data_IF_568120067273
#
_entry.id   IF_568120067273
#
_cell.length_a   1.000
_cell.length_b   1.000
_cell.length_c   1.000
_cell.angle_alpha   90.00
_cell.angle_beta   90.00
_cell.angle_gamma   90.00
#
_symmetry.space_group_name_H-M   'P 1'
#
loop_
_entity.id
_entity.type
_entity.pdbx_description
1 polymer ?
#
# COMPACT_ATOMS: atom_id res chain seq x y z
N UNK A 1 13.67 -8.18 78.87
CA UNK A 1 13.87 -8.68 77.75
C UNK A 1 13.37 -9.66 77.13
N UNK A 2 12.23 -9.56 76.05
CA UNK A 2 11.23 -10.44 75.94
C UNK A 2 11.88 -10.54 74.33
N UNK A 3 12.34 -11.39 73.56
CA UNK A 3 12.02 -10.78 72.18
C UNK A 3 10.33 -10.88 71.40
N UNK A 4 9.92 -10.05 70.76
CA UNK A 4 8.74 -10.32 69.85
C UNK A 4 9.03 -10.83 68.55
N UNK A 5 9.30 -11.42 68.25
CA UNK A 5 9.07 -12.47 66.98
C UNK A 5 7.85 -12.12 65.73
N UNK A 6 7.68 -10.92 65.29
CA UNK A 6 6.55 -10.96 64.39
C UNK A 6 6.33 -11.96 63.52
N UNK A 7 5.84 -12.99 63.35
CA UNK A 7 5.44 -13.26 61.97
C UNK A 7 5.01 -13.11 60.84
N UNK A 8 4.89 -12.39 59.71
CA UNK A 8 4.17 -11.97 59.11
C UNK A 8 4.23 -13.30 58.02
N UNK A 9 3.10 -13.82 57.84
CA UNK A 9 2.81 -14.75 57.12
C UNK A 9 1.85 -14.12 55.62
N UNK A 10 2.98 -14.13 54.48
CA UNK A 10 2.38 -14.18 53.21
C UNK A 10 1.54 -14.68 52.87
N UNK A 11 -0.11 -14.34 52.72
CA UNK A 11 -0.92 -14.83 51.82
C UNK A 11 -0.82 -14.94 50.56
N UNK A 12 -0.22 -16.05 49.97
CA UNK A 12 -0.27 -16.05 48.55
C UNK A 12 -1.85 -16.33 47.93
N UNK A 13 -2.15 -14.91 47.26
CA UNK A 13 -3.29 -15.51 46.85
C UNK A 13 -3.14 -15.97 45.32
N UNK A 14 -2.98 -17.57 45.29
CA UNK A 14 -2.79 -18.53 43.87
C UNK A 14 -4.01 -17.70 43.25
N UNK A 15 -3.64 -17.08 42.27
CA UNK A 15 -4.73 -16.41 41.00
C UNK A 15 -4.60 -18.01 40.37
N UNK A 16 -6.10 -18.44 40.64
CA UNK A 16 -6.15 -19.76 39.60
C UNK A 16 -6.29 -19.33 38.13
N UNK A 17 -5.30 -18.83 37.25
CA UNK A 17 -5.44 -19.04 35.61
C UNK A 17 -6.22 -20.17 35.40
N UNK A 18 -7.31 -20.00 35.08
CA UNK A 18 -8.25 -21.17 34.61
C UNK A 18 -7.77 -21.29 33.11
N UNK A 19 -6.65 -21.90 33.02
CA UNK A 19 -5.98 -22.86 32.06
C UNK A 19 -7.40 -23.52 31.45
N UNK A 20 -8.41 -22.93 30.95
CA UNK A 20 -8.97 -23.74 29.47
C UNK A 20 -8.17 -24.32 28.70
N UNK A 21 -8.02 -25.33 29.01
CA UNK A 21 -7.33 -26.48 27.67
C UNK A 21 -7.71 -25.94 26.96
N UNK A 22 -6.83 -25.30 25.83
CA UNK A 22 -6.86 -25.07 24.36
C UNK A 22 -6.53 -26.44 24.25
N UNK A 23 -7.71 -27.14 23.42
CA UNK A 23 -7.17 -28.24 22.00
C UNK A 23 -6.64 -27.78 21.63
N UNK A 24 -5.44 -28.63 21.38
CA UNK A 24 -4.11 -27.41 20.65
C UNK A 24 -4.32 -27.45 19.12
N UNK A 25 -5.37 -26.72 18.43
CA UNK A 25 -6.10 -26.75 17.29
C UNK A 25 -5.49 -24.98 17.00
N UNK A 26 -5.13 -24.91 16.31
CA UNK A 26 -4.28 -23.07 15.86
C UNK A 26 -6.37 -22.56 15.00
N UNK A 27 -6.35 -21.46 15.88
CA UNK A 27 -7.76 -20.51 15.38
C UNK A 27 -7.17 -20.74 14.09
N UNK A 28 -8.72 -21.01 12.72
CA UNK A 28 -8.90 -21.03 11.77
C UNK A 28 -8.13 -19.71 11.04
N UNK A 29 -8.12 -18.47 11.88
CA UNK A 29 -7.50 -17.48 10.88
C UNK A 29 -5.92 -17.42 10.45
N UNK A 30 -4.89 -18.26 11.64
CA UNK A 30 -3.94 -18.70 11.54
C UNK A 30 -3.24 -19.96 10.87
N UNK A 31 -4.40 -20.95 10.99
CA UNK A 31 -4.17 -22.04 9.61
C UNK A 31 -4.03 -22.11 8.51
N UNK A 32 -2.86 -22.04 7.90
CA UNK A 32 -2.49 -21.83 6.91
C UNK A 32 -2.88 -22.83 5.91
N UNK A 33 -3.49 -24.32 6.28
CA UNK A 33 -3.97 -25.04 4.97
C UNK A 33 -5.95 -24.74 4.81
N UNK A 34 -6.09 -23.41 5.50
CA UNK A 34 -7.52 -23.24 5.59
C UNK A 34 -7.52 -22.10 3.94
N UNK A 35 -8.28 -22.27 3.55
CA UNK A 35 -8.77 -20.82 2.65
C UNK A 35 -8.64 -19.72 3.25
N UNK A 36 -8.16 -18.77 2.33
CA UNK A 36 -8.00 -17.28 2.69
C UNK A 36 -9.18 -17.08 2.85
N UNK A 37 -10.53 -16.66 2.53
CA UNK A 37 -11.49 -16.02 2.69
C UNK A 37 -11.64 -16.67 3.97
N UNK A 38 -11.81 -17.99 4.11
CA UNK A 38 -12.49 -18.70 5.81
C UNK A 38 -11.13 -18.09 7.21
N UNK A 39 -10.17 -17.77 6.54
CA UNK A 39 -9.24 -17.66 7.50
C UNK A 39 -9.65 -15.74 8.03
N UNK A 40 -9.89 -15.11 6.69
CA UNK A 40 -11.06 -13.41 6.93
C UNK A 40 -11.79 -13.69 7.75
N UNK A 41 -12.97 -14.92 7.12
CA UNK A 41 -14.41 -14.64 7.87
C UNK A 41 -13.96 -14.83 9.65
N UNK A 42 -12.85 -15.82 10.02
CA UNK A 42 -12.25 -15.94 11.13
C UNK A 42 -11.87 -14.80 12.08
N UNK A 43 -10.90 -14.02 11.12
CA UNK A 43 -10.61 -13.07 11.72
C UNK A 43 -11.52 -11.65 11.87
N UNK A 44 -12.05 -11.56 11.05
CA UNK A 44 -13.25 -10.90 11.16
C UNK A 44 -14.10 -10.60 11.99
N UNK A 45 -14.81 -11.78 12.62
CA UNK A 45 -15.45 -12.00 13.53
C UNK A 45 -15.09 -12.01 15.13
N UNK A 46 -13.38 -12.25 15.27
CA UNK A 46 -12.35 -11.83 16.64
C UNK A 46 -12.36 -10.39 16.49
N UNK A 47 -12.41 -9.41 15.23
CA UNK A 47 -11.79 -7.89 15.39
C UNK A 47 -13.12 -7.47 16.14
N UNK A 48 -12.42 -6.17 17.48
CA UNK A 48 -13.31 -5.39 18.06
C UNK A 48 -13.86 -4.49 16.49
N UNK A 49 -14.45 -3.56 17.02
CA UNK A 49 -14.79 -2.41 15.95
C UNK A 49 -13.85 -1.60 15.69
N UNK A 50 -12.82 -0.90 16.93
CA UNK A 50 -12.11 -0.53 16.80
C UNK A 50 -10.55 -0.88 16.53
N UNK A 51 -10.44 -2.28 16.46
CA UNK A 51 -9.64 -3.01 15.93
C UNK A 51 -9.84 -2.72 14.12
N UNK A 52 -11.16 -3.08 13.72
CA UNK A 52 -11.65 -2.82 12.29
C UNK A 52 -11.49 -1.63 11.86
N UNK A 53 -11.54 -0.30 12.46
CA UNK A 53 -11.11 1.07 12.32
C UNK A 53 -9.97 1.04 11.72
N UNK A 54 -9.16 0.89 13.08
CA UNK A 54 -7.54 1.24 13.24
C UNK A 54 -7.19 1.00 11.82
N UNK A 55 -7.42 -0.81 10.92
CA UNK A 55 -6.32 -1.37 9.80
C UNK A 55 -7.08 -0.37 8.49
N UNK A 56 -8.23 0.32 8.53
CA UNK A 56 -8.40 1.23 7.35
C UNK A 56 -8.05 2.55 7.01
N UNK A 57 -7.58 2.70 8.14
CA UNK A 57 -7.02 4.70 7.73
C UNK A 57 -5.45 4.31 8.66
N UNK A 58 -4.50 5.85 8.18
CA UNK A 58 -3.14 5.46 8.18
C UNK A 58 -3.22 5.53 9.85
N UNK A 59 -2.23 5.35 10.89
CA UNK A 59 -1.53 5.62 11.85
C UNK A 59 -0.08 6.64 12.14
N UNK A 60 0.41 6.82 10.53
CA UNK A 60 1.74 7.57 10.72
C UNK A 60 2.13 7.72 9.27
N UNK A 61 2.82 8.46 8.34
CA UNK A 61 3.13 9.03 7.06
C UNK A 61 2.86 7.90 6.41
N UNK A 62 2.91 6.51 6.91
CA UNK A 62 3.55 5.63 6.18
C UNK A 62 2.72 4.05 6.37
N UNK A 63 1.97 4.12 7.18
CA UNK A 63 1.24 2.87 7.86
C UNK A 63 0.17 3.20 8.30
N UNK A 64 -0.60 1.71 7.98
CA UNK A 64 -1.72 1.60 8.77
C UNK A 64 -1.39 0.50 10.30
N UNK A 65 -2.44 0.81 11.59
CA UNK A 65 -1.84 0.11 12.46
C UNK A 65 -2.66 -1.68 12.34
N UNK A 66 -1.99 -2.56 12.68
CA UNK A 66 -2.18 -4.08 12.99
C UNK A 66 -3.13 -4.37 13.69
N UNK A 67 -3.49 -5.79 14.35
CA UNK A 67 -4.28 -5.94 15.20
C UNK A 67 -3.07 -7.22 16.02
N UNK A 68 -2.35 -5.88 16.87
CA UNK A 68 -1.49 -6.68 17.45
C UNK A 68 -1.99 -7.67 18.30
N UNK A 69 -2.81 -8.06 18.93
CA UNK A 69 -3.89 -8.78 19.32
C UNK A 69 -4.12 -10.06 18.99
N UNK A 70 -4.36 -10.49 17.45
CA UNK A 70 -4.77 -11.44 16.20
C UNK A 70 -3.08 -11.72 15.97
N UNK A 71 -2.16 -11.08 16.03
CA UNK A 71 -0.72 -11.51 15.55
C UNK A 71 -0.46 -10.76 14.09
N UNK A 72 -1.63 -10.01 14.08
CA UNK A 72 -1.30 -9.09 12.71
C UNK A 72 -0.62 -7.72 12.95
N UNK A 73 0.93 -7.45 12.71
CA UNK A 73 1.98 -6.67 12.18
C UNK A 73 1.04 -5.21 11.92
N UNK A 74 2.05 -4.07 11.95
CA UNK A 74 1.45 -2.86 11.44
C UNK A 74 1.59 -3.21 9.88
N UNK A 75 1.15 -2.42 9.13
CA UNK A 75 1.10 -2.44 7.65
C UNK A 75 2.30 -1.31 7.16
N UNK A 76 3.03 -1.63 6.63
CA UNK A 76 3.80 -0.42 6.05
C UNK A 76 4.15 -0.11 4.56
N UNK A 77 3.69 1.08 4.21
CA UNK A 77 3.66 1.38 3.13
C UNK A 77 5.00 2.49 2.82
N UNK A 78 5.05 2.72 1.32
CA UNK A 78 6.75 3.79 1.09
C UNK A 78 6.32 4.31 -0.90
N UNK A 79 6.64 5.23 -0.64
CA UNK A 79 7.01 6.09 -2.17
C UNK A 79 8.64 5.43 -2.72
N UNK A 80 8.25 5.06 -3.76
CA UNK A 80 7.82 5.17 -4.88
C UNK A 80 8.56 4.58 -6.00
N UNK A 81 7.80 4.86 -7.42
CA UNK A 81 7.70 3.95 -8.19
C UNK A 81 8.77 3.80 -9.05
N UNK A 82 10.04 4.71 -8.43
CA UNK A 82 11.46 3.97 -9.14
C UNK A 82 12.79 3.91 -8.51
N UNK A 83 12.09 3.93 -7.02
CA UNK A 83 12.98 3.17 -5.80
C UNK A 83 12.40 3.67 -4.26
N UNK A 84 12.60 2.36 -3.66
CA UNK A 84 12.14 2.83 -1.93
C UNK A 84 12.61 4.06 -1.51
N UNK A 85 11.82 5.03 -0.62
CA UNK A 85 12.93 6.31 -0.15
C UNK A 85 13.15 6.16 0.77
N UNK A 86 13.82 6.80 1.82
CA UNK A 86 13.95 6.89 2.38
C UNK A 86 12.90 7.21 3.29
N UNK A 87 12.96 6.77 5.01
CA UNK A 87 12.03 6.61 5.62
C UNK A 87 11.70 8.42 6.33
N UNK A 88 10.88 8.40 6.57
CA UNK A 88 10.22 9.50 6.74
C UNK A 88 10.05 9.62 8.38
N UNK A 89 9.91 10.47 9.21
CA UNK A 89 9.52 10.39 10.77
C UNK A 89 7.92 10.15 10.99
N UNK A 90 7.25 9.74 12.29
CA UNK A 90 6.08 9.02 12.40
C UNK A 90 5.23 9.92 11.96
N UNK A 91 5.32 11.45 12.20
CA UNK A 91 4.16 12.05 11.69
C UNK A 91 4.54 14.02 11.01
N UNK A 92 5.76 13.59 10.29
CA UNK A 92 6.56 14.38 9.69
C UNK A 92 6.92 14.15 8.53
N UNK A 93 7.08 14.89 7.44
CA UNK A 93 8.01 14.80 5.86
C UNK A 93 9.41 14.73 5.95
N UNK A 94 9.72 15.12 7.51
CA UNK A 94 11.31 15.05 7.56
C UNK A 94 12.08 13.71 7.41
N UNK A 95 12.96 13.50 6.83
CA UNK A 95 13.86 12.46 6.69
C UNK A 95 13.86 11.83 8.36
N UNK A 96 13.76 10.34 8.57
CA UNK A 96 14.32 9.90 10.19
C UNK A 96 15.66 10.50 10.48
N UNK A 97 16.36 10.03 9.04
CA UNK A 97 18.10 10.09 8.87
C UNK A 97 18.51 8.85 10.38
N UNK A 98 18.33 7.72 9.45
CA UNK A 98 18.77 6.81 10.10
C UNK A 98 19.45 5.84 9.28
N UNK A 99 20.81 5.64 9.94
CA UNK A 99 22.56 5.04 9.32
C UNK A 99 22.44 3.94 8.46
N UNK A 100 21.12 3.61 8.06
CA UNK A 100 21.22 2.48 7.02
C UNK A 100 19.92 2.94 5.97
N UNK A 101 19.68 4.44 6.16
CA UNK A 101 18.89 5.16 4.95
C UNK A 101 18.70 5.44 3.71
N UNK A 102 20.02 4.55 3.22
CA UNK A 102 20.42 4.91 1.59
C UNK A 102 19.55 3.76 0.83
N UNK A 103 19.33 4.77 -0.22
CA UNK A 103 17.95 3.76 -0.75
C UNK A 103 18.44 4.18 -2.53
N UNK A 104 18.42 2.84 -3.56
CA UNK A 104 18.90 2.66 -5.13
C UNK A 104 17.56 3.59 -5.97
N UNK A 105 18.12 4.48 -6.60
CA UNK A 105 17.44 4.96 -7.78
C UNK A 105 17.45 4.60 -8.85
N UNK A 106 16.07 3.99 -9.04
CA UNK A 106 16.50 2.88 -10.30
C UNK A 106 15.89 4.19 -11.45
N UNK A 107 15.87 3.90 -12.93
CA UNK A 107 15.56 4.44 -13.56
C UNK A 107 13.83 5.09 -13.72
N UNK A 108 13.78 6.26 -14.23
CA UNK A 108 12.18 6.43 -14.34
C UNK A 108 11.43 5.62 -15.32
N UNK A 109 10.38 5.88 -14.91
CA UNK A 109 9.09 4.43 -15.69
C UNK A 109 9.25 4.76 -16.77
N UNK A 110 9.64 5.88 -17.65
CA UNK A 110 9.27 6.73 -18.86
C UNK A 110 10.73 6.05 -19.77
N UNK A 111 12.00 5.79 -18.77
CA UNK A 111 13.09 5.33 -19.13
C UNK A 111 13.27 3.82 -19.47
N UNK A 112 12.26 2.89 -18.49
CA UNK A 112 11.99 1.63 -18.23
C UNK A 112 10.61 1.18 -19.18
N UNK A 113 9.57 1.75 -19.61
CA UNK A 113 8.85 2.28 -21.09
C UNK A 113 9.54 2.31 -21.86
N UNK A 114 10.35 3.00 -22.23
CA UNK A 114 11.03 3.47 -23.61
C UNK A 114 12.33 1.85 -23.80
N UNK A 115 12.58 1.33 -23.22
CA UNK A 115 13.39 -0.39 -23.14
C UNK A 115 12.22 -0.92 -24.19
N UNK A 116 11.17 -1.23 -23.88
CA UNK A 116 9.75 -1.60 -24.94
C UNK A 116 10.06 -3.37 -24.61
N UNK A 117 10.80 -3.92 -23.43
CA UNK A 117 11.65 -4.92 -22.80
C UNK A 117 10.67 -5.42 -21.73
N UNK A 118 9.43 -6.11 -21.69
CA UNK A 118 8.55 -6.76 -20.62
C UNK A 118 9.45 -7.28 -19.51
N UNK A 119 10.55 -8.02 -19.70
CA UNK A 119 11.34 -8.73 -18.86
C UNK A 119 12.09 -7.66 -18.08
N UNK A 120 12.52 -6.62 -18.75
CA UNK A 120 13.19 -5.74 -18.10
C UNK A 120 12.36 -4.79 -17.02
N UNK A 121 10.83 -4.97 -17.13
CA UNK A 121 10.32 -4.90 -16.50
C UNK A 121 9.97 -5.22 -15.01
N UNK A 122 9.60 -6.61 -15.57
CA UNK A 122 10.00 -7.88 -14.59
C UNK A 122 11.13 -7.76 -13.70
N UNK A 123 12.26 -7.94 -13.99
CA UNK A 123 13.42 -7.84 -13.18
C UNK A 123 13.39 -6.37 -12.39
N UNK A 124 12.95 -4.96 -13.06
CA UNK A 124 12.77 -3.83 -12.32
C UNK A 124 11.71 -4.42 -11.23
N UNK A 125 11.01 -5.06 -11.19
CA UNK A 125 9.88 -5.51 -10.10
C UNK A 125 10.27 -5.82 -9.09
N UNK A 126 11.27 -7.26 -9.49
CA UNK A 126 12.03 -8.03 -9.12
C UNK A 126 12.89 -6.88 -8.11
N UNK A 127 13.65 -7.18 -8.38
CA UNK A 127 14.85 -5.30 -7.46
C UNK A 127 14.23 -4.39 -6.57
N UNK A 128 13.45 -4.27 -6.77
CA UNK A 128 12.08 -3.00 -6.28
C UNK A 128 11.78 -3.61 -5.51
N UNK A 129 11.09 -4.83 -5.57
CA UNK A 129 10.27 -5.68 -4.52
C UNK A 129 11.46 -6.29 -3.28
N UNK A 130 12.71 -6.79 -3.51
CA UNK A 130 13.81 -7.02 -2.91
C UNK A 130 14.38 -6.16 -1.92
N UNK A 131 13.87 -4.89 -2.17
CA UNK A 131 14.73 -3.35 -1.80
C UNK A 131 13.59 -3.61 -0.60
N UNK A 132 12.41 -3.16 -1.11
CA UNK A 132 11.14 -2.61 -0.59
C UNK A 132 11.21 -4.19 1.21
N UNK A 133 11.67 -5.10 0.93
CA UNK A 133 11.27 -6.17 1.67
C UNK A 133 12.45 -5.85 2.53
N UNK A 134 13.61 -5.82 2.03
CA UNK A 134 14.92 -5.68 2.90
C UNK A 134 14.45 -4.49 4.12
N UNK A 135 14.10 -3.50 3.38
CA UNK A 135 13.36 -1.95 4.68
C UNK A 135 12.19 -2.15 5.04
N UNK A 136 11.77 -3.73 5.25
CA UNK A 136 10.34 -3.46 6.32
C UNK A 136 9.23 -3.15 5.65
N UNK A 137 9.20 -2.86 4.04
CA UNK A 137 7.85 -2.24 3.54
C UNK A 137 6.88 -3.24 3.04
N UNK A 138 5.86 -3.37 3.07
CA UNK A 138 4.89 -4.17 2.93
C UNK A 138 3.80 -3.87 1.19
N UNK A 139 4.19 -2.35 1.06
CA UNK A 139 3.45 -2.55 -0.48
C UNK A 139 4.69 -1.30 -0.51
N UNK A 140 4.84 -0.94 -1.99
CA UNK A 140 4.65 0.47 -2.47
C UNK A 140 4.28 0.66 -3.58
N UNK A 141 4.02 1.95 -3.32
CA UNK A 141 3.36 3.23 -4.09
C UNK A 141 3.84 3.20 -5.58
N UNK A 142 3.54 2.31 -6.35
CA UNK A 142 3.81 2.64 -7.55
C UNK A 142 3.30 1.04 -8.07
N UNK A 143 3.05 0.59 -9.37
CA UNK A 143 4.03 1.68 -10.85
C UNK A 143 2.24 2.64 -10.66
N UNK A 144 3.60 4.36 -11.59
CA UNK A 144 2.78 4.97 -11.82
C UNK A 144 1.93 4.85 -13.56
N UNK A 145 1.14 4.75 -13.55
CA UNK A 145 0.68 4.43 -15.47
C UNK A 145 -0.35 5.65 -15.86
N UNK A 146 -0.42 6.59 -15.04
CA UNK A 146 -1.14 7.96 -16.09
C UNK A 146 -0.57 7.86 -17.36
N UNK A 147 -1.64 7.92 -18.13
CA UNK A 147 -1.14 8.54 -19.82
C UNK A 147 -0.80 9.73 -19.84
N UNK A 148 0.12 10.17 -20.66
CA UNK A 148 0.43 11.67 -20.87
C UNK A 148 -0.33 12.25 -21.95
N UNK A 149 -0.72 13.99 -21.25
CA UNK A 149 -1.55 13.98 -22.38
C UNK A 149 -0.81 15.54 -23.36
N UNK A 150 -0.19 16.11 -22.00
CA UNK A 150 1.18 16.87 -22.30
C UNK A 150 1.59 16.97 -21.42
N UNK A 151 3.21 17.68 -22.06
CA UNK A 151 4.53 17.28 -21.57
C UNK A 151 5.06 17.85 -20.47
N UNK A 152 3.73 19.34 -20.48
CA UNK A 152 3.95 20.56 -19.09
C UNK A 152 3.46 19.62 -17.97
N UNK A 153 2.89 18.46 -17.77
CA UNK A 153 2.31 17.70 -16.74
C UNK A 153 3.40 17.62 -15.69
N UNK A 154 3.79 18.01 -14.79
CA UNK A 154 4.54 17.83 -13.43
C UNK A 154 5.38 16.34 -13.28
N UNK A 155 4.44 15.51 -13.40
CA UNK A 155 4.58 13.82 -12.67
C UNK A 155 4.86 13.17 -14.21
N UNK A 156 5.16 13.47 -15.41
CA UNK A 156 4.96 12.98 -16.60
C UNK A 156 6.26 11.90 -16.31
N UNK A 157 7.27 12.14 -15.54
CA UNK A 157 8.58 11.25 -15.25
C UNK A 157 8.26 10.01 -14.27
N UNK A 158 7.45 9.98 -13.74
CA UNK A 158 6.50 8.73 -13.19
C UNK A 158 5.47 8.01 -13.57
N UNK A 159 5.52 8.04 -14.81
CA UNK A 159 4.41 6.96 -15.73
C UNK A 159 4.88 6.66 -16.97
N UNK A 160 4.24 5.62 -17.54
CA UNK A 160 5.12 4.73 -18.66
C UNK A 160 4.68 5.38 -20.18
N UNK A 161 4.55 6.81 -20.06
CA UNK A 161 4.17 7.02 -21.90
C UNK A 161 3.37 8.03 -21.88
N UNK A 162 3.03 7.77 -23.40
CA UNK A 162 1.50 8.10 -23.87
C UNK A 162 0.89 7.16 -24.33
N UNK A 163 1.33 6.28 -24.81
CA UNK A 163 0.59 4.80 -25.74
C UNK A 163 0.09 3.82 -24.15
N UNK A 164 -1.23 3.71 -24.15
CA UNK A 164 -1.87 2.68 -23.76
C UNK A 164 -1.56 1.52 -24.05
N UNK A 165 -1.07 0.90 -24.54
CA UNK A 165 -1.02 -0.57 -25.19
C UNK A 165 0.27 -0.84 -24.32
N UNK A 166 1.54 0.27 -24.91
CA UNK A 166 3.07 0.11 -24.56
C UNK A 166 2.66 0.29 -22.81
N UNK A 167 1.81 1.07 -22.25
CA UNK A 167 1.83 0.96 -20.60
C UNK A 167 1.33 0.01 -19.94
N UNK A 168 0.05 -0.57 -21.00
CA UNK A 168 -0.43 -2.16 -20.26
C UNK A 168 0.33 -3.44 -20.81
N UNK A 169 1.41 -3.11 -21.11
CA UNK A 169 2.75 -4.53 -21.99
C UNK A 169 3.68 -4.39 -20.51
N UNK A 170 3.54 -3.18 -20.44
CA UNK A 170 5.05 -2.82 -19.37
C UNK A 170 4.03 -3.03 -17.84
N UNK A 171 3.40 -2.68 -17.60
CA UNK A 171 2.58 -2.52 -16.37
C UNK A 171 2.77 -3.98 -15.51
N UNK A 172 2.07 -4.92 -16.52
CA UNK A 172 2.08 -6.51 -15.94
C UNK A 172 3.06 -7.11 -15.42
N UNK A 173 4.00 -7.15 -15.89
CA UNK A 173 5.36 -7.59 -15.38
C UNK A 173 6.27 -7.14 -14.35
N UNK A 174 5.83 -5.64 -14.11
CA UNK A 174 6.30 -4.97 -12.97
C UNK A 174 5.91 -5.29 -12.10
N UNK A 175 4.32 -5.25 -11.99
CA UNK A 175 3.25 -5.87 -10.81
C UNK A 175 4.20 -7.29 -10.23
N UNK A 176 3.79 -8.24 -11.13
CA UNK A 176 4.53 -9.94 -10.46
C UNK A 176 5.58 -9.32 -10.40
N UNK A 177 6.56 -8.70 -10.93
CA UNK A 177 7.65 -9.06 -10.36
C UNK A 177 8.18 -8.82 -8.89
N UNK A 178 7.56 -7.29 -8.43
CA UNK A 178 7.19 -6.64 -7.25
C UNK A 178 6.56 -7.84 -6.35
N UNK A 179 5.54 -8.32 -6.55
CA UNK A 179 4.80 -9.39 -5.68
C UNK A 179 5.24 -10.50 -5.62
N UNK A 180 6.27 -10.77 -6.64
CA UNK A 180 6.82 -12.04 -6.19
C UNK A 180 7.65 -12.13 -5.18
N UNK A 181 7.92 -11.12 -4.25
CA UNK A 181 8.77 -10.72 -3.29
C UNK A 181 7.94 -11.08 -2.24
N UNK A 182 6.34 -11.11 -2.40
CA UNK A 182 5.77 -10.49 -0.89
C UNK A 182 5.30 -9.45 -0.52
N UNK A 183 5.48 -8.14 -1.69
CA UNK A 183 5.45 -6.68 -1.62
C UNK A 183 4.45 -6.58 -2.10
N UNK A 184 3.26 -5.82 -1.86
CA UNK A 184 2.17 -5.27 -2.96
C UNK A 184 2.37 -3.91 -3.62
N UNK A 185 2.65 -4.36 -4.65
CA UNK A 185 1.81 -3.27 -5.73
C UNK A 185 0.66 -2.16 -5.66
N UNK A 186 1.06 -0.95 -5.71
CA UNK A 186 -0.05 0.02 -5.53
C UNK A 186 -0.22 1.04 -6.64
N UNK A 187 -0.59 0.57 -7.69
CA UNK A 187 -0.94 1.12 -9.11
C UNK A 187 -1.22 2.25 -9.26
N UNK A 188 -0.97 3.28 -9.53
CA UNK A 188 -1.58 5.31 -9.49
C UNK A 188 -1.32 5.80 -10.27
N UNK A 189 -2.17 6.77 -10.72
CA UNK A 189 -3.27 6.93 -9.58
C UNK A 189 -4.53 7.35 -10.45
N UNK A 190 -5.42 6.29 -9.61
CA UNK A 190 -6.17 5.89 -10.43
C UNK A 190 -7.52 6.36 -10.45
N UNK A 191 -8.43 7.79 -11.17
CA UNK A 191 -8.21 7.16 -12.54
C UNK A 191 -8.04 9.07 -13.05
N UNK A 192 -7.65 9.40 -14.71
CA UNK A 192 -7.76 10.42 -14.98
C UNK A 192 -6.54 11.78 -14.08
N UNK A 193 -5.38 11.26 -13.89
CA UNK A 193 -4.71 11.83 -13.09
C UNK A 193 -3.33 12.88 -14.13
N UNK A 194 -3.96 13.59 -15.33
CA UNK A 194 -3.26 13.80 -16.31
C UNK A 194 -3.07 15.43 -15.82
N UNK A 195 -3.17 15.97 -14.82
CA UNK A 195 -2.80 17.65 -14.52
C UNK A 195 -2.57 17.49 -13.37
N UNK A 196 -1.89 18.04 -12.92
CA UNK A 196 -0.88 18.38 -11.25
C UNK A 196 -1.47 20.05 -10.89
N UNK A 197 -1.48 20.57 -11.92
CA UNK A 197 -1.89 22.15 -11.45
C UNK A 197 -3.72 22.31 -11.14
N UNK A 198 -4.14 22.73 -9.81
CA UNK A 198 -5.15 22.73 -9.38
C UNK A 198 -5.93 20.52 -9.32
N UNK A 199 -4.56 19.73 -9.24
CA UNK A 199 -5.25 18.56 -9.50
C UNK A 199 -6.31 18.18 -8.29
N UNK A 200 -6.40 19.18 -6.89
CA UNK A 200 -7.39 18.65 -6.17
C UNK A 200 -8.76 19.29 -6.40
N UNK A 201 -8.96 20.13 -7.41
CA UNK A 201 -10.13 21.00 -7.93
C UNK A 201 -10.65 20.32 -9.30
N UNK A 202 -9.61 20.10 -10.17
CA UNK A 202 -10.00 19.71 -11.66
C UNK A 202 -11.13 18.30 -11.90
N UNK A 203 -11.90 19.08 -12.53
CA UNK A 203 -12.91 17.65 -12.71
C UNK A 203 -13.20 17.48 -14.33
N UNK A 204 -12.66 16.42 -14.23
CA UNK A 204 -11.94 15.65 -15.57
C UNK A 204 -13.34 15.50 -16.46
N UNK A 205 -13.31 15.95 -17.60
CA UNK A 205 -14.19 16.01 -18.53
C UNK A 205 -13.69 14.86 -20.09
N UNK A 206 -14.52 13.85 -20.14
CA UNK A 206 -13.38 12.96 -21.14
C UNK A 206 -15.25 12.19 -21.49
N UNK A 207 -14.90 11.55 -22.46
CA UNK A 207 -15.77 10.84 -23.20
C UNK A 207 -15.35 9.41 -22.95
N UNK A 208 -16.60 8.57 -22.87
CA UNK A 208 -16.86 7.56 -22.29
C UNK A 208 -15.77 6.40 -23.25
N UNK A 209 -15.80 6.65 -24.93
CA UNK A 209 -14.73 6.04 -25.33
C UNK A 209 -13.35 6.22 -25.29
N UNK A 210 -12.61 7.90 -25.01
CA UNK A 210 -11.26 8.04 -24.52
C UNK A 210 -11.62 7.74 -22.98
N UNK A 211 -12.05 7.54 -22.59
CA UNK A 211 -11.75 6.85 -21.32
C UNK A 211 -11.26 5.29 -20.98
N UNK A 212 -12.26 4.42 -21.86
CA UNK A 212 -11.85 2.87 -22.16
C UNK A 212 -10.87 2.94 -22.96
N UNK A 213 -10.73 3.57 -23.97
CA UNK A 213 -9.95 3.38 -24.90
C UNK A 213 -8.24 3.64 -24.70
N UNK A 214 -8.02 4.66 -23.55
CA UNK A 214 -6.66 5.20 -23.42
C UNK A 214 -6.56 5.43 -22.43
N UNK A 215 -7.53 5.88 -21.63
CA UNK A 215 -7.26 5.89 -20.12
C UNK A 215 -7.11 4.92 -18.76
N UNK A 216 -7.60 4.00 -19.41
CA UNK A 216 -8.30 2.94 -18.38
C UNK A 216 -7.20 1.62 -18.64
N UNK A 217 -6.87 1.05 -19.99
CA UNK A 217 -6.37 -0.11 -20.20
C UNK A 217 -5.04 -0.20 -19.79
N UNK A 218 -4.30 0.27 -18.70
CA UNK A 218 -3.43 0.23 -18.54
C UNK A 218 -3.70 -0.26 -16.28
N UNK A 219 -4.97 0.69 -16.17
CA UNK A 219 -5.40 -0.17 -14.79
C UNK A 219 -5.85 -1.84 -15.06
N UNK A 220 -6.46 -1.35 -16.32
CA UNK A 220 -7.62 -2.85 -16.52
C UNK A 220 -6.45 -4.18 -16.65
N UNK A 221 -5.18 -3.68 -17.55
CA UNK A 221 -4.41 -4.43 -17.48
C UNK A 221 -3.56 -5.34 -15.84
N UNK A 222 -3.20 -3.87 -15.23
CA UNK A 222 -2.70 -3.91 -13.92
C UNK A 222 -4.13 -4.82 -13.32
N UNK A 223 -5.00 -4.67 -13.25
CA UNK A 223 -5.86 -5.72 -12.79
C UNK A 223 -6.07 -7.28 -13.18
N UNK A 224 -6.21 -7.16 -14.03
CA UNK A 224 -7.20 -8.18 -14.72
C UNK A 224 -5.44 -9.53 -15.30
N UNK A 225 -4.49 -9.49 -15.38
CA UNK A 225 -3.25 -9.84 -15.99
C UNK A 225 -2.19 -9.04 -14.84
N UNK A 226 -1.80 -8.66 -14.42
CA UNK A 226 -0.96 -7.98 -13.23
C UNK A 226 -1.54 -8.81 -11.88
N UNK A 227 -2.98 -8.65 -11.84
CA UNK A 227 -3.12 -9.22 -10.35
C UNK A 227 -2.78 -8.25 -9.47
N UNK A 228 -2.83 -6.62 -9.80
CA UNK A 228 -2.22 -5.86 -8.63
C UNK A 228 -3.02 -6.48 -7.29
N UNK A 229 -2.18 -6.02 -6.11
CA UNK A 229 -2.87 -6.28 -4.60
C UNK A 229 -3.37 -4.79 -4.52
N UNK A 230 -2.71 -3.73 -4.97
CA UNK A 230 -3.22 -2.64 -4.48
C UNK A 230 -3.72 -1.27 -5.46
N UNK A 231 -4.12 -0.28 -5.63
CA UNK A 231 -4.64 0.86 -6.22
C UNK A 231 -5.03 1.83 -5.37
N UNK A 232 -4.22 3.11 -5.87
CA UNK A 232 -3.73 4.06 -5.33
C UNK A 232 -5.12 4.87 -6.13
N UNK A 233 -6.53 5.89 -5.58
CA UNK A 233 -6.95 6.97 -6.30
C UNK A 233 -5.96 7.98 -6.36
N UNK A 234 -7.27 8.64 -7.63
CA UNK A 234 -6.31 10.27 -7.89
C UNK A 234 -6.79 11.29 -6.96
N UNK A 235 -6.26 12.35 -7.21
CA UNK A 235 -6.78 13.25 -6.52
C UNK A 235 -7.97 14.36 -7.45
N UNK A 236 -7.82 14.16 -8.72
CA UNK A 236 -9.17 15.04 -9.38
C UNK A 236 -10.38 14.04 -9.27
N UNK A 237 -11.23 15.18 -9.65
CA UNK A 237 -12.67 14.77 -9.77
C UNK A 237 -13.06 14.20 -10.85
N UNK A 238 -13.97 13.11 -11.06
CA UNK A 238 -14.53 12.93 -12.34
C UNK A 238 -16.20 12.54 -12.20
N UNK A 239 -16.87 13.45 -12.74
CA UNK A 239 -18.72 13.08 -12.50
C UNK A 239 -18.62 13.88 -11.32
N UNK A 240 -18.00 15.31 -10.55
CA UNK A 240 -17.88 15.83 -9.38
C UNK A 240 -18.13 15.09 -8.17
N UNK A 241 -16.99 13.80 -8.59
CA UNK A 241 -16.45 12.97 -7.21
C UNK A 241 -14.94 13.18 -7.46
N UNK A 242 -14.29 12.71 -6.26
CA UNK A 242 -12.92 12.89 -6.08
C UNK A 242 -12.54 11.24 -6.35
N UNK A 243 -11.79 10.91 -7.19
CA UNK A 243 -11.48 9.79 -7.62
C UNK A 243 -10.93 8.83 -6.55
N UNK A 244 -10.62 9.34 -5.30
CA UNK A 244 -9.86 8.42 -4.10
C UNK A 244 -11.41 8.27 -3.48
N UNK A 245 -13.08 8.42 -3.74
CA UNK A 245 -13.92 7.57 -3.38
C UNK A 245 -14.98 8.20 -4.08
N UNK A 246 -15.07 7.49 -5.63
CA UNK A 246 -15.50 7.96 -6.16
C UNK A 246 -16.53 6.80 -6.97
N UNK A 247 -18.14 6.80 -7.04
CA UNK A 247 -19.05 5.75 -7.13
C UNK A 247 -18.79 4.72 -8.25
N UNK A 248 -18.47 5.39 -9.61
CA UNK A 248 -18.88 5.23 -10.95
C UNK A 248 -16.91 4.15 -10.98
N UNK A 249 -15.55 5.05 -11.14
CA UNK A 249 -14.56 4.23 -11.09
C UNK A 249 -14.28 3.29 -10.02
N UNK A 250 -14.82 3.43 -8.96
CA UNK A 250 -14.56 2.66 -7.58
C UNK A 250 -15.27 1.30 -7.57
N UNK A 251 -16.74 1.35 -7.42
CA UNK A 251 -17.50 0.75 -7.46
C UNK A 251 -18.31 0.22 -8.38
N UNK A 252 -18.49 0.85 -9.64
CA UNK A 252 -19.29 0.34 -11.01
C UNK A 252 -17.92 -0.13 -11.86
N UNK A 253 -16.70 0.90 -12.13
CA UNK A 253 -15.57 0.15 -13.20
C UNK A 253 -15.03 -0.97 -12.49
N UNK A 254 -14.27 -0.45 -11.52
CA UNK A 254 -13.08 -1.61 -10.52
C UNK A 254 -13.45 -2.57 -9.84
N UNK A 255 -14.03 -2.53 -8.94
CA UNK A 255 -14.79 -3.30 -8.49
C UNK A 255 -16.10 -4.44 -9.13
N UNK A 256 -16.65 -3.69 -9.56
CA UNK A 256 -18.13 -4.07 -10.62
C UNK A 256 -17.19 -4.87 -11.67
N UNK A 257 -16.83 -4.27 -12.67
CA UNK A 257 -16.93 -4.64 -14.07
C UNK A 257 -16.05 -5.35 -13.92
N UNK A 258 -14.74 -5.04 -13.78
CA UNK A 258 -13.19 -6.07 -13.69
C UNK A 258 -13.11 -6.70 -12.14
N UNK A 259 -13.76 -7.05 -11.49
CA UNK A 259 -14.11 -7.81 -10.66
C UNK A 259 -12.49 -7.32 -9.21
N UNK A 260 -12.22 -6.68 -9.30
CA UNK A 260 -10.70 -5.92 -8.46
C UNK A 260 -11.56 -6.57 -6.68
N UNK A 261 -9.94 -7.53 -6.27
CA UNK A 261 -10.46 -7.85 -4.71
C UNK A 261 -9.44 -7.81 -4.13
N UNK A 262 -8.27 -6.55 -4.61
CA UNK A 262 -7.20 -5.59 -3.89
C UNK A 262 -8.14 -4.56 -3.15
N UNK A 263 -6.92 -4.26 -2.25
CA UNK A 263 -7.18 -2.62 -1.88
C UNK A 263 -7.07 -1.52 -2.68
N UNK A 264 -8.12 -0.51 -1.98
CA UNK A 264 -7.82 0.95 -2.85
C UNK A 264 -7.24 1.54 -1.47
N UNK A 265 -6.38 2.61 -1.80
CA UNK A 265 -5.86 3.26 -0.56
C UNK A 265 -6.15 4.83 -1.55
N UNK A 266 -6.28 5.53 -0.62
CA UNK A 266 -6.33 7.11 -0.99
C UNK A 266 -4.58 7.73 -1.22
N UNK A 267 -5.02 8.57 -2.00
CA UNK A 267 -3.54 9.33 -2.30
C UNK A 267 -4.01 10.56 -0.39
N UNK A 268 -2.60 10.96 -0.52
CA UNK A 268 -1.99 11.53 0.41
C UNK A 268 -2.85 12.92 0.56
N UNK A 269 -4.18 13.03 1.40
CA UNK A 269 -5.25 14.31 1.26
C UNK A 269 -6.48 14.27 0.16
N UNK A 270 -6.48 12.81 -0.02
CA UNK A 270 -7.08 12.86 -2.06
C UNK A 270 -8.77 12.35 -1.32
N UNK A 271 -8.85 12.15 0.28
CA UNK A 271 -10.42 12.00 0.90
C UNK A 271 -10.69 12.85 1.22
N UNK A 272 -11.88 13.41 0.68
CA UNK A 272 -13.19 14.60 1.33
C UNK A 272 -14.14 14.75 1.68
N UNK A 273 -14.67 13.14 2.02
CA UNK A 273 -16.00 13.01 2.55
C UNK A 273 -16.33 11.84 2.90
N UNK A 274 -16.74 11.74 3.96
CA UNK A 274 -16.98 10.27 5.43
C UNK A 274 -18.06 9.41 4.15
N UNK A 275 -19.34 9.70 3.91
CA UNK A 275 -20.29 9.13 2.98
C UNK A 275 -19.82 8.57 1.93
N UNK A 276 -18.97 9.05 1.11
CA UNK A 276 -18.12 9.14 -0.12
C UNK A 276 -17.75 7.82 0.44
N UNK A 277 -16.53 8.03 1.31
CA UNK A 277 -14.98 6.96 1.56
C UNK A 277 -15.91 5.86 2.01
N UNK A 278 -16.87 6.27 3.00
CA UNK A 278 -17.33 4.49 3.35
C UNK A 278 -18.01 3.78 2.36
N UNK A 279 -18.81 4.55 1.51
CA UNK A 279 -20.00 3.80 0.85
C UNK A 279 -19.43 3.79 -1.31
N UNK A 280 -18.77 4.52 -1.08
CA UNK A 280 -18.45 4.54 -2.66
C UNK A 280 -16.40 4.15 -3.24
N UNK A 281 -16.17 2.99 -2.60
CA UNK A 281 -15.04 2.12 -2.45
C UNK A 281 -13.60 2.49 -2.42
N UNK A 282 -13.37 3.33 -1.62
CA UNK A 282 -12.25 3.19 -0.30
C UNK A 282 -12.38 2.49 0.02
N UNK A 283 -10.59 1.94 0.63
CA UNK A 283 -10.67 1.00 1.44
C UNK A 283 -9.87 1.28 2.34
N UNK A 284 -8.66 1.84 2.32
CA UNK A 284 -7.63 2.61 2.87
C UNK A 284 -7.45 4.13 2.55
N UNK A 285 -7.38 4.66 4.13
CA UNK A 285 -7.33 6.04 4.09
C UNK A 285 -6.01 6.90 4.68
N UNK A 286 -5.03 7.31 3.78
CA UNK A 286 -3.99 8.06 3.96
C UNK A 286 -4.02 9.44 3.81
N UNK A 287 -3.13 10.47 4.62
CA UNK A 287 -2.56 11.60 4.52
C UNK A 287 -3.70 12.60 4.51
N UNK A 288 -4.86 12.16 5.10
CA UNK A 288 -5.97 13.28 5.05
C UNK A 288 -5.93 14.71 5.84
N UNK A 289 -6.62 15.50 5.45
CA UNK A 289 -6.33 16.85 6.13
C UNK A 289 -7.89 17.28 6.36
N UNK A 290 -7.96 16.95 7.82
CA UNK A 290 -9.09 17.20 8.17
C UNK A 290 -9.53 18.19 9.47
N UNK A 291 -10.67 18.82 9.59
CA UNK A 291 -11.08 19.53 10.85
C UNK A 291 -10.16 20.78 10.46
N UNK A 292 -10.09 21.18 9.49
CA UNK A 292 -9.05 22.98 9.28
C UNK A 292 -7.66 22.28 9.46
N UNK A 293 -7.41 20.95 9.45
CA UNK A 293 -5.51 20.80 9.48
C UNK A 293 -5.22 21.12 8.13
N UNK A 294 -3.75 21.81 8.60
CA UNK A 294 -3.25 22.55 7.74
C UNK A 294 -2.10 21.11 7.41
N UNK A 295 -1.65 21.33 6.06
CA UNK A 295 -0.28 20.20 5.62
C UNK A 295 0.82 19.84 6.39
N UNK A 296 0.79 20.44 7.49
CA UNK A 296 1.86 20.58 8.77
C UNK A 296 1.40 19.77 10.02
N UNK A 297 -0.37 19.70 10.00
CA UNK A 297 -1.08 19.10 11.38
C UNK A 297 -1.87 17.50 10.58
N UNK A 298 -0.93 16.71 10.14
CA UNK A 298 -1.87 15.81 9.28
C UNK A 298 -1.19 14.65 10.19
N UNK A 299 -1.30 14.42 11.30
CA UNK A 299 -0.87 13.44 12.50
C UNK A 299 -2.76 13.75 13.46
N UNK A 300 -3.36 14.29 12.98
CA UNK A 300 -4.77 13.70 13.44
C UNK A 300 -5.27 12.83 12.89
N UNK A 301 -5.16 11.17 13.18
CA UNK A 301 -5.28 10.07 12.15
C UNK A 301 -6.74 9.68 12.66
N UNK A 302 -7.11 10.16 14.04
CA UNK A 302 -8.60 9.43 14.92
C UNK A 302 -9.62 10.92 13.65
N UNK A 303 -9.39 12.04 13.26
CA UNK A 303 -9.76 12.46 12.62
C UNK A 303 -10.59 11.94 11.44
N UNK A 304 -9.84 11.21 10.89
CA UNK A 304 -10.29 10.64 9.08
C UNK A 304 -11.21 10.59 8.80
N UNK A 305 -11.61 10.63 7.69
CA UNK A 305 -12.95 10.04 7.36
C UNK A 305 -13.40 9.04 7.62
N UNK A 306 -12.47 8.20 7.43
CA UNK A 306 -12.80 6.68 8.03
C UNK A 306 -12.46 6.02 9.31
N UNK A 307 -11.77 7.21 10.21
CA UNK A 307 -11.71 6.94 11.66
C UNK A 307 -12.61 6.99 12.89
N UNK A 308 -12.94 8.57 13.75
CA UNK A 308 -14.07 8.77 14.42
C UNK A 308 -15.18 8.57 13.82
N UNK A 309 -14.80 9.77 12.55
CA UNK A 309 -16.39 10.18 12.10
C UNK A 309 -17.27 8.80 11.45
N UNK A 310 -16.30 7.98 11.01
CA UNK A 310 -17.07 6.55 10.72
C UNK A 310 -17.81 5.39 11.48
N UNK A 311 -16.45 5.59 13.17
CA UNK A 311 -17.08 5.04 14.20
C UNK A 311 -18.89 5.39 14.52
N UNK A 312 -18.49 6.99 15.03
CA UNK A 312 -19.89 7.77 14.68
C UNK A 312 -20.76 7.12 14.08
N UNK A 313 -20.86 7.36 12.71
CA UNK A 313 -21.75 6.92 11.72
C UNK A 313 -21.93 5.40 12.06
N UNK A 314 -21.47 4.72 12.28
CA UNK A 314 -21.87 3.09 12.72
C UNK A 314 -23.13 3.03 13.57
N UNK A 315 -22.65 4.13 15.12
CA UNK A 315 -23.10 4.02 16.26
C UNK A 315 -24.77 4.61 15.99
N UNK A 316 -24.67 5.83 15.36
CA UNK A 316 -25.58 6.65 14.59
C UNK A 316 -26.40 5.57 13.94
N UNK A 317 -26.49 4.44 13.61
CA UNK A 317 -27.36 3.95 12.37
C UNK A 317 -27.34 4.43 10.78
N UNK A 318 -26.19 5.14 10.52
CA UNK A 318 -26.15 5.69 9.26
C UNK A 318 -25.45 4.89 7.99
N UNK A 319 -24.47 3.79 8.82
CA UNK A 319 -23.72 3.18 7.98
C UNK A 319 -23.79 1.78 9.01
N UNK A 320 -23.52 0.66 8.48
CA UNK A 320 -23.69 -1.14 8.66
C UNK A 320 -22.03 -1.31 9.25
N UNK A 321 -22.23 -2.79 9.78
CA UNK A 321 -21.19 -3.36 10.41
C UNK A 321 -20.41 -4.05 9.06
N UNK A 322 -21.81 -4.48 7.88
CA UNK A 322 -21.14 -4.96 6.22
C UNK A 322 -20.59 -4.35 4.88
N UNK A 323 -20.59 -3.07 5.67
CA UNK A 323 -20.18 -2.12 5.00
C UNK A 323 -18.70 -2.01 5.55
N UNK A 324 -18.37 -1.74 6.56
CA UNK A 324 -16.80 -1.96 7.47
C UNK A 324 -16.67 -3.53 7.00
N UNK A 325 -17.09 -4.35 7.63
CA UNK A 325 -16.73 -5.65 7.15
C UNK A 325 -15.91 -6.11 5.49
N UNK A 326 -16.47 -5.25 4.72
CA UNK A 326 -16.34 -5.53 3.85
C UNK A 326 -15.08 -4.95 3.12
N UNK A 327 -14.42 -3.71 3.76
CA UNK A 327 -13.65 -2.77 3.59
C UNK A 327 -12.20 -4.37 4.64
N UNK A 328 -12.21 -4.64 5.38
CA UNK A 328 -11.62 -5.16 6.79
C UNK A 328 -11.30 -6.25 5.41
N UNK A 329 -12.34 -6.73 5.11
CA UNK A 329 -11.99 -8.40 4.03
C UNK A 329 -10.64 -7.76 2.95
N UNK A 330 -11.13 -6.87 2.47
CA UNK A 330 -9.29 -6.57 1.32
C UNK A 330 -8.60 -6.01 2.42
N UNK A 331 -8.45 -5.64 3.22
CA UNK A 331 -7.37 -5.22 4.14
C UNK A 331 -6.66 -6.50 4.34
N UNK A 332 -7.17 -7.79 5.25
CA UNK A 332 -7.05 -8.54 5.38
C UNK A 332 -6.64 -10.30 4.54
N UNK A 333 -7.03 -9.72 3.20
CA UNK A 333 -6.52 -10.50 1.93
C UNK A 333 -5.58 -9.72 1.73
N UNK A 334 -4.66 -8.52 2.00
CA UNK A 334 -3.80 -7.98 1.48
C UNK A 334 -2.74 -8.36 2.65
N UNK A 335 -2.94 -8.12 3.91
CA UNK A 335 -2.37 -9.11 5.09
C UNK A 335 -2.12 -10.32 4.59
N UNK A 336 -2.60 -11.14 4.38
CA UNK A 336 -2.48 -13.03 3.98
C UNK A 336 -1.57 -12.81 2.82
N UNK A 337 -1.37 -11.88 1.62
CA UNK A 337 -0.75 -11.91 0.51
C UNK A 337 0.72 -11.32 0.84
N UNK A 338 0.71 -10.81 1.92
CA UNK A 338 2.41 -9.99 2.26
C UNK A 338 2.44 -10.44 4.05
N UNK A 339 2.78 -9.84 4.80
CA UNK A 339 2.69 -9.66 6.44
C UNK A 339 2.44 -11.36 6.71
N UNK A 340 1.45 -11.93 6.59
CA UNK A 340 1.32 -13.05 7.14
C UNK A 340 0.74 -14.44 6.04
N UNK A 341 1.70 -14.15 4.89
CA UNK A 341 1.77 -15.06 4.07
C UNK A 341 3.43 -15.66 4.43
N UNK A 342 3.00 -16.88 4.75
CA UNK A 342 4.07 -17.58 5.28
C UNK A 342 5.09 -18.04 4.29
N UNK A 343 5.06 -18.28 2.98
CA UNK A 343 5.78 -17.60 1.63
C UNK A 343 6.43 -17.01 1.75
N UNK A 344 6.32 -15.94 1.87
CA UNK A 344 6.84 -14.69 1.97
C UNK A 344 8.81 -14.98 1.98
N UNK A 345 9.27 -14.36 0.50
CA UNK A 345 10.53 -14.29 1.33
C UNK A 345 11.08 -13.35 2.38
N UNK A 346 11.84 -14.35 3.60
CA UNK A 346 12.03 -13.68 4.91
C UNK A 346 13.29 -12.55 3.98
N UNK A 347 13.05 -11.48 4.22
CA UNK A 347 14.36 -10.10 4.12
C UNK A 347 15.01 -10.40 5.15
N UNK A 348 16.32 -9.92 4.36
CA UNK A 348 17.70 -9.94 5.42
C UNK A 348 17.43 -9.04 7.00
N UNK A 349 16.39 -8.31 6.94
CA UNK A 349 15.66 -7.46 8.04
C UNK A 349 15.73 -8.64 8.91
N UNK A 350 15.12 -10.07 9.41
CA UNK A 350 15.17 -10.84 10.60
C UNK A 350 16.19 -10.40 11.50
N UNK A 351 15.64 -9.84 12.36
CA UNK A 351 16.53 -10.08 13.65
C UNK A 351 17.82 -9.41 14.44
N UNK A 352 18.52 -9.83 13.47
CA UNK A 352 19.91 -9.12 13.72
C UNK A 352 20.33 -7.79 13.07
N UNK A 353 20.62 -6.93 13.66
CA UNK A 353 20.98 -5.37 13.40
C UNK A 353 22.26 -5.62 12.62
N UNK A 354 23.22 -6.43 13.34
CA UNK A 354 24.37 -6.69 13.12
C UNK A 354 24.53 -7.29 11.40
N UNK A 355 24.21 -7.85 11.47
CA UNK A 355 24.18 -8.23 9.81
C UNK A 355 23.45 -7.39 8.48
N UNK A 356 22.91 -6.54 8.92
CA UNK A 356 22.35 -5.37 7.73
C UNK A 356 23.22 -4.76 7.97
N UNK A 357 24.11 -4.14 9.10
CA UNK A 357 24.98 -3.17 8.94
C UNK A 357 25.91 -3.65 8.30
N UNK A 358 26.57 -4.38 7.82
CA UNK A 358 27.73 -5.25 7.14
C UNK A 358 27.41 -5.59 5.59
N UNK A 359 26.06 -5.62 5.23
CA UNK A 359 25.51 -6.33 3.60
C UNK A 359 24.68 -5.07 2.92
N UNK A 360 24.37 -3.97 3.62
CA UNK A 360 24.25 -2.65 2.97
C UNK A 360 25.39 -2.17 1.71
N UNK A 361 26.14 -1.93 2.42
CA UNK A 361 27.36 -1.52 1.55
C UNK A 361 27.84 -1.96 0.16
N UNK A 362 27.62 -3.99 0.38
CA UNK A 362 27.62 -5.05 -0.01
C UNK A 362 26.66 -4.89 -1.60
N UNK A 363 25.22 -4.69 -1.21
CA UNK A 363 24.05 -4.79 -1.94
C UNK A 363 24.45 -3.52 -2.74
N UNK A 364 23.99 -2.71 -2.17
CA UNK A 364 24.57 -1.02 -2.99
C UNK A 364 25.43 -1.06 -3.97
N UNK A 365 26.25 -1.88 -3.83
CA UNK A 365 27.81 -1.61 -4.43
C UNK A 365 27.50 -2.89 -5.38
N UNK A 366 26.36 -3.87 -5.16
CA UNK A 366 26.19 -4.95 -6.34
C UNK A 366 25.29 -4.61 -6.90
N UNK A 367 24.05 -3.88 -6.89
CA UNK A 367 23.60 -2.84 -7.23
C UNK A 367 23.58 -1.72 -8.37
N UNK A 368 24.64 -1.34 -8.01
CA UNK A 368 25.65 -0.38 -8.39
C UNK A 368 26.35 -0.84 -9.54
N UNK A 369 27.09 -1.93 -9.46
CA UNK A 369 27.76 -3.01 -10.58
C UNK A 369 26.80 -3.23 -11.22
N UNK A 370 25.54 -3.74 -10.99
CA UNK A 370 24.43 -4.14 -11.71
C UNK A 370 23.78 -3.04 -12.87
N UNK A 371 24.42 -1.60 -12.44
CA UNK A 371 24.28 -0.68 -13.28
C UNK A 371 24.39 -1.11 -14.54
N UNK A 372 25.39 -1.66 -14.77
CA UNK A 372 26.00 -2.14 -16.38
C UNK A 372 25.53 -3.52 -16.48
N UNK A 373 24.30 -4.16 -15.84
CA UNK A 373 23.85 -5.32 -16.20
C UNK A 373 22.23 -4.90 -16.69
N UNK A 374 21.66 -4.07 -15.80
CA UNK A 374 20.33 -3.60 -16.01
C UNK A 374 19.74 -2.95 -17.38
N UNK A 375 21.26 -2.71 -18.11
CA UNK A 375 20.92 -2.37 -19.68
C UNK A 375 21.62 -2.80 -20.17
N UNK A 376 21.38 -3.45 -21.35
CA UNK A 376 22.52 -4.10 -22.00
C UNK A 376 23.63 -2.87 -22.73
N UNK A 377 24.90 -2.89 -22.78
CA UNK A 377 25.21 -1.73 -23.24
C UNK A 377 25.05 -2.23 -25.08
N UNK A 378 24.26 -0.92 -25.58
CA UNK A 378 23.78 -1.00 -26.69
C UNK A 378 25.42 -0.76 -27.17
N UNK A 379 26.07 -1.89 -28.42
CA UNK A 379 27.04 -1.42 -28.83
C UNK A 379 27.75 -0.13 -29.31
N UNK A 380 28.67 0.26 -29.31
CA UNK A 380 28.94 1.84 -30.09
C UNK A 380 28.99 1.32 -31.28
N UNK A 381 28.15 1.37 -31.90
CA UNK A 381 28.76 1.45 -33.81
C UNK A 381 28.06 2.67 -34.02
N UNK A 382 28.06 3.39 -34.47
CA UNK A 382 27.85 4.96 -35.18
C UNK A 382 27.95 6.10 -34.37
N UNK A 383 28.65 6.91 -34.56
CA UNK A 383 28.14 8.45 -34.39
C UNK A 383 26.88 8.80 -35.10
N UNK A 384 25.98 9.09 -33.84
CA UNK A 384 25.23 10.17 -34.37
C UNK A 384 24.83 11.06 -33.92
N UNK A 385 25.28 12.36 -33.97
CA UNK A 385 24.79 13.40 -33.11
C UNK A 385 23.16 13.53 -33.81
N UNK A 386 22.54 14.12 -32.38
CA UNK A 386 21.64 14.67 -31.82
C UNK A 386 21.65 15.64 -30.86
#
# INVERSE_FOLDING_TARGET
MKHFILSCALSMAAIAISSAQQTGQLPVYLDNTKPVEQRIDDAIARMTLQEKIRIIHAQSKFSSAGVPRLGFPDFWTDDGPHGVRPDVLWDEWEQAGQTNDSCVAFPALTCLAASWNPQMSKIYGESLGEEALYRGKDMILGPGVNIYRTPLNGRNFEYMGEDPYLASIMVVPYIQGLQSKGVSACVKHYCLNNEEEYRHQVNVIVSDRALHEIYLPAFKAAVEKGKTWGIMGAYNLYKNEHNCHNQWTLNKILKGDWKYDGVVVSDWGGAHDTDQAVKNGLDIEFGTWTNGLTMGASNAYDNYYLAVPYIKGIQEGKYTAKELDEKVRRVLRLFYRTTMNPNRPHGFLCSDSHYAADRLPKKASYCSRTRTMCFPSIPRKHNVFW
#
